data_IF_427664828861
#
_entry.id   IF_427664828861
#
_cell.length_a   1.000
_cell.length_b   1.000
_cell.length_c   1.000
_cell.angle_alpha   90.00
_cell.angle_beta   90.00
_cell.angle_gamma   90.00
#
_symmetry.space_group_name_H-M   'P 1'
#
loop_
_entity.id
_entity.type
_entity.pdbx_description
1 polymer ?
#
# COMPACT_ATOMS: atom_id res chain seq x y z
N UNK A 1 30.98 4.30 7.01
CA UNK A 1 30.41 4.02 5.74
C UNK A 1 29.24 3.24 5.30
N UNK A 2 27.94 3.79 4.77
CA UNK A 2 26.83 3.73 4.44
C UNK A 2 25.73 4.13 3.83
N UNK A 3 25.56 5.58 4.50
CA UNK A 3 24.50 6.38 3.78
C UNK A 3 24.39 5.86 2.12
N UNK A 4 25.51 5.67 1.23
CA UNK A 4 25.33 5.12 0.25
C UNK A 4 24.16 4.44 -0.52
N UNK A 5 24.43 3.21 0.32
CA UNK A 5 23.77 1.82 0.48
C UNK A 5 22.31 2.29 0.75
N UNK A 6 22.09 2.52 2.23
CA UNK A 6 20.59 3.03 2.82
C UNK A 6 19.90 3.94 1.84
N UNK A 7 20.50 4.71 1.03
CA UNK A 7 19.45 5.59 0.32
C UNK A 7 19.39 5.16 -1.65
N UNK A 8 20.18 4.44 -1.62
CA UNK A 8 20.12 2.90 -2.63
C UNK A 8 18.84 2.10 -2.36
N UNK A 9 18.84 1.83 -1.66
CA UNK A 9 18.20 0.52 -1.18
C UNK A 9 16.34 1.35 -0.80
N UNK A 10 16.39 2.44 0.31
CA UNK A 10 15.45 3.41 -0.01
C UNK A 10 14.62 3.86 -1.03
N UNK A 11 15.41 4.08 -2.39
CA UNK A 11 15.11 4.22 -3.15
C UNK A 11 14.41 3.51 -3.89
N UNK A 12 15.52 2.36 -4.25
CA UNK A 12 14.42 1.37 -5.11
C UNK A 12 13.28 0.47 -4.13
N UNK A 13 13.33 0.64 -3.04
CA UNK A 13 11.86 0.12 -2.31
C UNK A 13 10.93 1.12 -2.42
N UNK A 14 11.03 2.57 -2.66
CA UNK A 14 10.27 3.74 -3.24
C UNK A 14 9.36 3.32 -4.76
N UNK A 15 10.55 3.07 -5.42
CA UNK A 15 10.21 2.78 -7.08
C UNK A 15 9.38 1.08 -7.32
N UNK A 16 9.99 0.58 -6.40
CA UNK A 16 9.02 -1.03 -6.42
C UNK A 16 7.86 -0.61 -5.80
N UNK A 17 7.77 -0.02 -4.70
CA UNK A 17 6.02 0.60 -4.05
C UNK A 17 5.36 1.17 -5.08
N UNK A 18 6.04 2.60 -5.72
CA UNK A 18 5.36 3.09 -6.76
C UNK A 18 4.78 1.82 -7.93
N UNK A 19 5.38 1.25 -8.55
CA UNK A 19 5.36 0.24 -9.45
C UNK A 19 4.41 -0.90 -9.15
N UNK A 20 4.27 -1.05 -8.20
CA UNK A 20 3.11 -2.27 -7.61
C UNK A 20 2.34 -1.21 -7.35
N UNK A 21 1.96 0.16 -6.64
CA UNK A 21 0.51 0.88 -6.68
C UNK A 21 0.07 1.12 -7.87
N UNK A 22 0.83 1.61 -9.22
CA UNK A 22 0.60 1.85 -10.11
C UNK A 22 -0.09 0.27 -10.67
N UNK A 23 0.27 -0.80 -11.12
CA UNK A 23 0.01 -2.15 -11.22
C UNK A 23 -1.37 -2.02 -10.47
N UNK A 24 -1.67 -1.75 -9.29
CA UNK A 24 -3.20 -2.31 -8.49
C UNK A 24 -3.88 -1.12 -9.19
N UNK A 25 -3.78 0.61 -9.15
CA UNK A 25 -4.25 0.69 -9.86
C UNK A 25 -4.89 0.21 -11.08
N UNK A 26 -4.21 0.13 -11.87
CA UNK A 26 -4.75 -0.28 -13.61
C UNK A 26 -5.73 -1.79 -13.14
N UNK A 27 -4.55 -2.64 -12.19
CA UNK A 27 -5.79 -3.94 -12.27
C UNK A 27 -7.30 -3.50 -11.27
N UNK A 28 -6.97 -2.86 -10.83
CA UNK A 28 -8.43 -2.27 -9.44
C UNK A 28 -9.50 -1.46 -10.64
N UNK A 29 -8.64 -0.28 -11.14
CA UNK A 29 -9.81 0.31 -11.64
C UNK A 29 -9.73 0.23 -13.12
N UNK A 30 -9.10 -0.25 -14.07
CA UNK A 30 -9.11 -0.65 -15.25
C UNK A 30 -9.88 -1.95 -15.52
N UNK A 31 -8.90 -3.23 -14.95
CA UNK A 31 -9.10 -4.73 -14.93
C UNK A 31 -10.43 -4.85 -14.84
N UNK A 32 -10.60 -4.53 -13.28
CA UNK A 32 -11.94 -5.29 -12.35
C UNK A 32 -13.10 -4.75 -13.14
N UNK A 33 -13.54 -2.89 -13.56
CA UNK A 33 -14.55 -2.67 -14.24
C UNK A 33 -14.71 -3.34 -15.20
N UNK A 34 -13.70 -3.34 -16.28
CA UNK A 34 -13.39 -4.30 -17.75
C UNK A 34 -14.59 -5.05 -18.03
N UNK A 35 -14.02 -5.84 -16.84
CA UNK A 35 -14.70 -7.76 -16.62
C UNK A 35 -15.91 -7.21 -15.73
N UNK A 36 -16.13 -6.46 -15.99
CA UNK A 36 -17.82 -5.87 -14.50
C UNK A 36 -18.09 -6.86 -13.54
N UNK A 37 -16.30 -7.27 -12.76
CA UNK A 37 -16.74 -7.89 -11.50
C UNK A 37 -17.09 -7.15 -10.55
N UNK A 38 -17.16 -5.65 -10.94
CA UNK A 38 -17.67 -4.28 -9.92
C UNK A 38 -18.19 -3.44 -10.82
N UNK A 39 -19.12 -2.91 -9.95
CA UNK A 39 -19.89 -1.92 -10.82
C UNK A 39 -19.67 -0.68 -9.49
N UNK A 40 -18.80 -0.25 -9.53
CA UNK A 40 -18.80 0.72 -8.66
C UNK A 40 -19.44 2.54 -8.82
N UNK A 41 -19.75 2.21 -9.73
CA UNK A 41 -20.44 3.68 -10.24
C UNK A 41 -20.08 4.82 -9.84
N UNK A 42 -20.20 6.05 -9.74
CA UNK A 42 -19.81 7.45 -8.99
C UNK A 42 -18.40 7.12 -7.84
N UNK A 43 -18.33 5.81 -7.41
CA UNK A 43 -17.84 5.34 -6.08
C UNK A 43 -15.82 5.87 -6.78
N UNK A 44 -16.16 4.49 -8.11
CA UNK A 44 -14.89 4.66 -8.60
C UNK A 44 -13.80 5.88 -8.83
N UNK A 45 -14.37 7.26 -9.27
CA UNK A 45 -13.96 8.10 -9.33
C UNK A 45 -13.03 8.66 -8.49
N UNK A 46 -14.01 8.26 -7.03
CA UNK A 46 -13.50 8.91 -5.55
C UNK A 46 -12.71 8.09 -5.05
N UNK A 47 -12.88 6.91 -5.13
CA UNK A 47 -11.40 5.67 -4.34
C UNK A 47 -10.41 6.22 -5.43
N UNK A 48 -10.50 6.44 -6.74
CA UNK A 48 -9.33 7.03 -7.49
C UNK A 48 -8.25 7.75 -7.53
N UNK A 49 -9.49 9.23 -7.00
CA UNK A 49 -8.79 10.74 -6.33
C UNK A 49 -8.19 10.45 -5.19
N UNK A 50 -8.68 9.43 -4.37
CA UNK A 50 -8.07 9.41 -2.69
C UNK A 50 -6.86 8.03 -2.96
N UNK A 51 -6.91 7.34 -4.10
CA UNK A 51 -5.66 6.23 -4.57
C UNK A 51 -4.45 7.32 -4.60
N UNK A 52 -4.96 8.31 -5.52
CA UNK A 52 -3.10 9.29 -5.87
C UNK A 52 -2.40 9.39 -4.76
N UNK A 53 -2.97 10.51 -3.83
CA UNK A 53 -2.31 10.76 -2.80
C UNK A 53 -1.69 9.55 -1.43
N UNK A 54 -2.62 8.73 -1.16
CA UNK A 54 -2.22 7.61 -0.70
C UNK A 54 -1.20 6.74 -0.86
N UNK A 55 -1.00 6.56 -2.18
CA UNK A 55 -0.52 5.45 -2.74
C UNK A 55 1.06 6.11 -2.90
N UNK A 56 1.10 7.41 -3.52
CA UNK A 56 2.23 8.14 -3.28
C UNK A 56 3.16 8.45 -1.82
N UNK A 57 2.02 8.72 -1.15
CA UNK A 57 2.36 9.04 0.49
C UNK A 57 3.14 7.98 1.08
N UNK A 58 2.26 6.78 0.64
CA UNK A 58 2.56 5.40 0.86
C UNK A 58 3.27 4.61 0.80
N UNK A 59 4.06 5.14 -0.80
CA UNK A 59 5.66 4.37 -1.12
C UNK A 59 6.38 5.12 -0.44
N UNK A 60 6.40 6.81 -0.47
CA UNK A 60 7.39 7.33 0.06
C UNK A 60 7.32 6.50 2.13
N UNK A 61 6.46 6.51 2.92
CA UNK A 61 6.51 6.26 4.10
C UNK A 61 7.43 4.62 3.87
N UNK A 62 7.44 3.95 3.26
CA UNK A 62 7.78 2.70 2.87
C UNK A 62 9.18 2.60 2.80
N UNK A 63 9.90 3.71 1.80
CA UNK A 63 10.66 4.04 1.53
C UNK A 63 11.99 4.60 2.97
N UNK A 64 10.93 5.64 3.10
CA UNK A 64 11.59 6.25 4.69
C UNK A 64 11.55 4.87 6.30
N UNK A 65 10.72 4.26 5.99
CA UNK A 65 10.63 3.18 6.86
C UNK A 65 11.90 2.26 6.80
N UNK A 66 12.28 1.69 5.56
CA UNK A 66 13.38 1.01 4.69
C UNK A 66 14.67 1.55 5.80
N UNK A 67 14.92 2.79 5.38
CA UNK A 67 16.07 3.80 6.14
C UNK A 67 15.89 3.64 7.74
N UNK A 68 14.99 4.03 8.14
CA UNK A 68 14.69 3.86 9.75
C UNK A 68 15.03 2.37 10.36
N UNK A 69 14.65 1.32 10.06
CA UNK A 69 14.88 0.11 10.20
C UNK A 69 16.88 -0.36 9.66
N UNK A 70 17.30 -0.14 8.92
CA UNK A 70 18.60 -0.68 8.30
C UNK A 70 19.00 0.33 9.67
N UNK A 71 19.26 1.28 9.75
CA UNK A 71 19.61 2.05 10.62
C UNK A 71 20.00 2.04 12.08
N UNK A 72 18.30 1.66 12.33
CA UNK A 72 18.15 1.15 13.93
C UNK A 72 18.87 -0.36 13.81
N UNK A 73 19.11 -1.03 12.91
CA UNK A 73 20.15 -2.32 13.22
C UNK A 73 21.24 -2.03 13.60
N UNK A 74 21.70 -0.73 13.02
CA UNK A 74 23.53 -1.35 13.20
C UNK A 74 23.31 -0.71 14.77
N UNK A 75 22.54 -0.51 15.13
CA UNK A 75 22.76 0.12 16.85
C UNK A 75 22.54 -1.04 17.57
N UNK A 76 23.53 -0.73 18.63
CA UNK A 76 23.63 -1.63 20.07
C UNK A 76 22.57 -2.00 20.29
N UNK A 77 22.16 -3.26 20.82
CA UNK A 77 20.75 -3.84 21.61
C UNK A 77 20.48 -3.30 22.69
N UNK A 78 19.65 -1.99 22.79
CA UNK A 78 19.30 -1.55 23.86
C UNK A 78 17.56 -1.53 23.76
N UNK A 79 16.91 -1.04 24.50
CA UNK A 79 15.47 -0.85 24.99
C UNK A 79 14.97 -0.01 24.05
N UNK A 80 15.96 1.43 23.63
CA UNK A 80 15.59 1.95 22.73
C UNK A 80 15.22 1.62 21.10
N UNK A 81 16.07 0.37 20.86
CA UNK A 81 16.16 -0.62 19.47
C UNK A 81 14.75 -1.05 19.13
N UNK A 82 14.06 -1.72 20.45
CA UNK A 82 13.17 -2.27 20.27
C UNK A 82 11.69 -1.35 19.89
N UNK A 83 11.72 0.29 20.52
CA UNK A 83 10.68 1.04 20.44
C UNK A 83 10.78 1.76 18.61
N UNK A 84 12.17 2.01 17.74
CA UNK A 84 12.21 2.12 17.25
C UNK A 84 11.86 1.42 15.53
N UNK A 85 12.16 0.00 15.80
CA UNK A 85 11.71 -1.01 14.83
C UNK A 85 10.50 -0.95 14.75
N UNK A 86 9.80 -1.07 15.87
CA UNK A 86 8.14 -0.91 16.11
C UNK A 86 7.63 0.04 15.34
N UNK A 87 8.39 1.52 15.72
CA UNK A 87 7.61 2.90 14.67
C UNK A 87 8.20 2.91 12.96
N UNK A 88 8.98 1.54 13.44
CA UNK A 88 10.09 1.63 11.59
C UNK A 88 8.65 0.86 11.30
N UNK A 89 8.29 -0.49 11.40
CA UNK A 89 7.49 -1.49 11.13
C UNK A 89 6.05 -0.83 10.98
N UNK A 90 5.68 -0.11 11.93
CA UNK A 90 3.99 0.74 12.21
C UNK A 90 4.25 1.87 10.41
N UNK A 91 5.19 2.11 10.72
CA UNK A 91 5.20 3.71 9.05
C UNK A 91 5.24 2.99 8.41
N UNK A 92 5.92 1.59 7.68
CA UNK A 92 6.31 0.52 6.65
C UNK A 92 4.90 0.03 6.06
N UNK A 93 4.19 -0.33 7.41
CA UNK A 93 2.77 -0.94 7.58
C UNK A 93 1.46 -0.16 6.93
N UNK A 94 1.55 1.10 7.55
CA UNK A 94 0.70 2.27 7.30
C UNK A 94 1.02 2.43 5.70
N UNK A 95 2.25 2.25 5.25
CA UNK A 95 2.52 2.98 3.73
C UNK A 95 2.61 1.60 3.07
N UNK A 96 2.48 0.42 3.16
CA UNK A 96 1.98 -0.36 2.51
C UNK A 96 0.57 -0.45 2.57
N UNK A 97 -0.31 -0.17 3.27
CA UNK A 97 -1.64 0.08 3.21
C UNK A 97 -2.32 0.91 2.34
N UNK A 98 -1.11 2.23 2.52
CA UNK A 98 -1.39 3.03 1.38
C UNK A 98 -0.94 2.78 0.13
N UNK A 99 -0.14 1.84 -0.29
CA UNK A 99 0.21 1.52 -1.31
C UNK A 99 -0.58 0.08 -2.06
N UNK A 100 -1.61 -0.43 -1.27
CA UNK A 100 -2.17 -1.63 -1.36
C UNK A 100 -4.17 -0.55 -1.86
N UNK A 101 -3.97 0.44 -1.30
CA UNK A 101 -5.62 1.35 -1.25
C UNK A 101 -6.46 0.64 -2.51
N UNK A 102 -5.93 0.78 -3.66
CA UNK A 102 -6.79 0.83 -5.00
C UNK A 102 -7.09 -0.90 -4.63
N UNK A 103 -6.69 -1.90 -4.32
CA UNK A 103 -6.71 -3.64 -4.12
C UNK A 103 -7.95 -3.17 -2.82
N UNK A 104 -7.89 -2.79 -1.71
CA UNK A 104 -8.61 -3.09 -0.96
C UNK A 104 -9.79 -2.49 -1.53
N UNK A 105 -10.23 -1.25 -1.97
CA UNK A 105 -11.34 -1.04 -2.14
C UNK A 105 -12.49 -1.67 -3.08
N UNK A 106 -11.72 -2.64 -4.17
CA UNK A 106 -12.29 -3.68 -4.87
C UNK A 106 -12.98 -4.80 -4.34
N UNK A 107 -11.46 -5.58 -3.61
CA UNK A 107 -12.10 -6.22 -2.62
C UNK A 107 -13.11 -5.95 -1.55
N UNK A 108 -13.50 -5.30 -1.29
CA UNK A 108 -14.50 -4.47 -0.23
C UNK A 108 -15.89 -4.71 -0.80
N UNK A 109 -15.76 -3.94 -2.55
CA UNK A 109 -16.69 -3.86 -3.01
C UNK A 109 -17.34 -5.06 -3.84
N UNK A 110 -16.14 -6.15 -3.97
CA UNK A 110 -16.47 -7.13 -4.69
C UNK A 110 -17.64 -8.45 -3.39
N UNK A 111 -16.97 -8.28 -2.37
CA UNK A 111 -17.22 -8.79 -1.16
C UNK A 111 -18.73 -8.57 -0.54
N UNK A 112 -19.12 -6.72 -0.82
CA UNK A 112 -20.44 -6.53 -0.58
C UNK A 112 -21.32 -6.76 -1.63
N UNK A 113 -20.71 -6.71 -2.62
CA UNK A 113 -21.95 -7.20 -3.89
C UNK A 113 -22.30 -8.81 -3.42
N UNK A 114 -20.80 -9.53 -3.24
CA UNK A 114 -21.79 -11.40 -2.88
C UNK A 114 -21.87 -11.35 -1.40
N UNK A 115 -22.21 -10.53 -0.71
CA UNK A 115 -22.80 -10.64 0.45
C UNK A 115 -23.94 -9.94 0.53
N UNK A 116 -24.55 -9.09 -0.52
CA UNK A 116 -26.12 -8.59 -0.27
C UNK A 116 -26.21 -9.18 -1.52
N UNK A 117 -26.22 -9.81 -2.65
CA UNK A 117 -27.16 -10.68 -3.37
C UNK A 117 -28.00 -11.88 -2.80
N UNK A 118 -29.46 -11.73 -2.78
CA UNK A 118 -29.81 -12.54 -2.32
C UNK A 118 -29.23 -13.68 -2.97
N UNK A 119 -29.60 -14.78 -2.51
CA UNK A 119 -28.92 -16.17 -3.43
C UNK A 119 -30.80 -16.41 -3.55
N UNK A 120 -30.98 -15.55 -5.10
CA UNK A 120 -32.26 -16.45 -5.57
C UNK A 120 -31.88 -17.93 -5.85
N UNK A 121 -32.04 -18.98 -4.78
CA UNK A 121 -32.51 -20.01 -4.90
C UNK A 121 -33.37 -20.60 -5.94
N UNK A 122 -33.15 -21.18 -6.77
CA UNK A 122 -33.48 -22.13 -7.97
C UNK A 122 -35.15 -22.27 -7.33
#
# INVERSE_FOLDING_TARGET
MNNFSLDDLAKKDFFICIGVWLALEVVSFVIFPTFRLIQPGDRLQSWFLMSLPLGVIGAFMVGASSRYMAIANEQDPGNSKTLRIWLGQLVGGLGLAGVAFPLLMVIIEFFTIMLNTPIQGT
#
